data_IF_186566990991
#
_entry.id   IF_186566990991
#
_cell.length_a   1.000
_cell.length_b   1.000
_cell.length_c   1.000
_cell.angle_alpha   90.00
_cell.angle_beta   90.00
_cell.angle_gamma   90.00
#
_symmetry.space_group_name_H-M   'P 1'
#
loop_
_entity.id
_entity.type
_entity.pdbx_description
1 polymer ?
#
# COMPACT_ATOMS: atom_id res chain seq x y z
N UNK A 1 -3.02 19.95 -8.83
CA UNK A 1 -4.58 20.12 -7.70
C UNK A 1 -4.08 21.20 -7.19
N UNK A 2 -4.49 21.56 -6.49
CA UNK A 2 -4.56 22.77 -5.29
C UNK A 2 -4.96 21.94 -4.51
N UNK A 3 -3.97 22.21 -3.50
CA UNK A 3 -3.95 21.90 -2.22
C UNK A 3 -5.72 22.34 -1.75
N UNK A 4 -6.70 21.87 -1.35
CA UNK A 4 -7.91 22.25 -0.96
C UNK A 4 -7.69 23.58 0.21
N UNK A 5 -8.27 24.51 0.36
CA UNK A 5 -8.63 25.38 1.24
C UNK A 5 -7.98 24.95 2.77
N UNK A 6 -7.67 23.98 3.50
CA UNK A 6 -6.99 23.12 4.01
C UNK A 6 -6.24 22.85 3.49
N UNK A 7 -4.94 22.47 4.37
CA UNK A 7 -4.07 22.05 3.69
C UNK A 7 -3.45 20.53 4.77
N UNK A 8 -4.29 20.30 5.74
CA UNK A 8 -4.56 19.44 6.23
C UNK A 8 -5.86 18.32 6.31
N UNK A 9 -6.09 18.51 4.71
CA UNK A 9 -7.44 17.88 4.78
C UNK A 9 -6.67 16.67 3.63
N UNK A 10 -5.68 15.61 3.91
CA UNK A 10 -5.27 14.38 3.26
C UNK A 10 -5.36 13.52 4.72
N UNK A 11 -4.88 12.69 4.49
CA UNK A 11 -4.71 10.75 4.86
C UNK A 11 -3.03 11.17 5.92
N UNK A 12 -2.47 11.83 5.54
CA UNK A 12 -1.71 11.89 6.61
C UNK A 12 -1.16 12.56 8.09
N UNK A 13 -2.30 13.82 7.67
CA UNK A 13 -3.32 14.09 9.29
C UNK A 13 -3.48 12.84 10.06
N UNK A 14 -4.19 12.06 10.06
CA UNK A 14 -4.40 11.01 10.51
C UNK A 14 -3.63 10.20 10.92
N UNK A 15 -1.99 9.91 10.03
CA UNK A 15 -0.80 9.05 10.37
C UNK A 15 0.02 9.98 11.28
N UNK A 16 0.29 11.62 11.11
CA UNK A 16 0.85 12.26 12.41
C UNK A 16 0.15 12.22 13.82
N UNK A 17 -1.76 12.59 13.49
CA UNK A 17 -2.34 12.56 14.95
C UNK A 17 -1.85 10.90 15.41
N UNK A 18 -1.60 9.96 14.88
CA UNK A 18 -1.44 8.66 15.53
C UNK A 18 0.05 8.96 16.36
N UNK A 19 0.66 8.90 15.42
CA UNK A 19 2.34 9.28 15.93
C UNK A 19 2.46 10.36 16.94
N UNK A 20 1.37 11.39 16.73
CA UNK A 20 1.46 12.35 17.97
C UNK A 20 1.05 12.17 19.25
N UNK A 21 -0.25 11.51 18.84
CA UNK A 21 -0.57 10.43 20.44
C UNK A 21 0.31 9.41 20.76
N UNK A 22 0.81 8.29 19.63
CA UNK A 22 1.89 7.54 20.27
C UNK A 22 3.29 8.08 21.28
N UNK A 23 3.73 9.49 21.00
CA UNK A 23 4.79 10.14 21.60
C UNK A 23 4.39 11.32 22.67
N UNK A 24 3.39 11.42 22.99
CA UNK A 24 2.72 12.41 24.36
C UNK A 24 1.82 11.42 24.99
N UNK A 25 1.42 10.10 24.39
CA UNK A 25 0.53 9.70 25.07
C UNK A 25 0.77 7.81 25.03
N UNK A 26 1.74 7.58 24.58
CA UNK A 26 2.27 6.32 24.52
C UNK A 26 1.68 5.61 23.79
N UNK A 27 2.33 4.30 23.03
CA UNK A 27 2.27 3.84 21.45
C UNK A 27 0.90 3.02 21.78
N UNK A 28 0.17 2.58 22.69
CA UNK A 28 -0.52 1.62 23.18
C UNK A 28 -2.23 2.49 22.83
N UNK A 29 -2.01 3.94 22.66
CA UNK A 29 -3.23 4.84 22.57
C UNK A 29 -3.37 5.32 21.32
N UNK A 30 -2.71 4.91 20.22
CA UNK A 30 -3.13 5.37 19.02
C UNK A 30 -3.91 5.03 18.20
N UNK A 31 -5.04 4.07 18.77
CA UNK A 31 -6.18 4.04 18.35
C UNK A 31 -7.23 4.33 19.51
N UNK A 32 -7.08 5.27 20.42
CA UNK A 32 -8.04 5.87 21.41
C UNK A 32 -8.98 6.85 20.86
N UNK A 33 -10.46 6.10 20.53
CA UNK A 33 -11.01 7.30 20.17
C UNK A 33 -11.19 8.48 20.81
N UNK A 34 -11.12 8.82 21.46
CA UNK A 34 -11.22 10.33 22.56
C UNK A 34 -9.85 10.84 22.30
N UNK A 35 -8.33 10.55 22.68
CA UNK A 35 -7.53 10.92 21.88
C UNK A 35 -7.49 11.34 20.66
N UNK A 36 -7.88 10.80 19.61
CA UNK A 36 -7.89 10.98 17.80
C UNK A 36 -8.66 12.08 18.13
N UNK A 37 -9.97 11.91 18.43
CA UNK A 37 -11.14 13.28 18.19
C UNK A 37 -10.39 14.34 18.58
N UNK A 38 -9.86 14.47 20.30
CA UNK A 38 -9.15 15.57 21.03
C UNK A 38 -7.88 15.99 19.25
N UNK A 39 -6.98 15.59 19.03
CA UNK A 39 -5.92 15.76 18.58
C UNK A 39 -6.90 15.97 17.13
N UNK A 40 -7.20 15.40 16.36
CA UNK A 40 -7.94 16.09 15.53
C UNK A 40 -8.78 17.17 15.41
N UNK A 41 -9.14 17.56 16.65
CA UNK A 41 -9.86 19.20 16.72
C UNK A 41 -8.96 20.15 17.11
N UNK A 42 -7.99 19.63 17.30
CA UNK A 42 -6.79 20.44 17.93
C UNK A 42 -5.92 21.10 16.65
N UNK A 43 -5.58 19.84 15.33
CA UNK A 43 -5.11 19.90 14.54
C UNK A 43 -6.23 20.76 13.41
N UNK A 44 -7.62 20.43 13.19
CA UNK A 44 -8.56 20.86 12.08
C UNK A 44 -9.47 21.56 13.01
N UNK A 45 -9.57 23.00 13.80
CA UNK A 45 -10.43 23.45 14.32
C UNK A 45 -12.20 23.25 13.89
N UNK A 46 -11.83 24.03 12.47
CA UNK A 46 -12.79 24.16 11.82
C UNK A 46 -13.80 22.61 11.05
N UNK A 47 -12.64 21.82 11.02
CA UNK A 47 -13.22 20.13 10.66
C UNK A 47 -14.67 19.65 11.43
N UNK A 48 -15.15 19.34 10.63
CA UNK A 48 -16.07 18.11 11.77
C UNK A 48 -15.47 16.87 11.59
N UNK A 49 -15.51 16.26 13.14
CA UNK A 49 -14.89 14.93 12.90
C UNK A 49 -16.00 13.88 12.45
N UNK A 50 -15.91 13.28 11.14
CA UNK A 50 -16.97 12.59 10.55
C UNK A 50 -16.13 11.29 10.97
N UNK A 51 -17.12 10.53 11.47
CA UNK A 51 -17.20 8.92 12.37
C UNK A 51 -16.59 8.17 11.61
N UNK A 52 -16.83 8.61 10.19
CA UNK A 52 -16.95 7.46 9.00
C UNK A 52 -15.53 7.26 8.13
N UNK A 53 -14.75 8.74 8.37
CA UNK A 53 -13.57 8.86 7.50
C UNK A 53 -12.24 9.29 8.27
N UNK A 54 -12.03 9.88 9.43
CA UNK A 54 -10.92 10.83 10.10
C UNK A 54 -10.44 9.65 11.04
N UNK A 55 -10.97 8.47 11.37
CA UNK A 55 -10.19 7.52 12.15
C UNK A 55 -8.66 6.81 11.36
N UNK A 56 -7.87 7.11 12.21
CA UNK A 56 -6.67 6.24 12.12
C UNK A 56 -6.71 5.04 11.89
N UNK A 57 -6.69 3.88 10.98
CA UNK A 57 -6.80 2.52 11.20
C UNK A 57 -5.47 2.02 10.49
N UNK A 58 -4.73 2.41 10.14
CA UNK A 58 -3.63 2.22 9.53
C UNK A 58 -2.52 1.49 10.10
N UNK A 59 -1.60 0.93 10.07
CA UNK A 59 -0.42 0.14 10.74
C UNK A 59 0.30 0.82 11.81
N UNK A 60 0.71 0.36 12.94
CA UNK A 60 1.51 1.22 13.89
C UNK A 60 3.13 1.40 12.61
N UNK A 61 3.70 0.70 12.61
CA UNK A 61 4.83 1.00 11.58
C UNK A 61 4.58 2.24 10.36
N UNK A 62 3.42 2.80 9.75
CA UNK A 62 2.90 4.22 9.29
C UNK A 62 3.71 5.31 10.79
N UNK A 63 2.76 4.76 11.52
CA UNK A 63 3.17 5.90 12.72
C UNK A 63 4.64 6.04 13.05
N UNK A 64 5.11 5.11 13.11
CA UNK A 64 6.50 5.31 13.46
C UNK A 64 7.00 5.84 12.05
N UNK A 65 6.99 6.19 11.16
CA UNK A 65 7.72 6.24 10.45
C UNK A 65 7.73 7.91 10.13
N UNK A 66 6.29 8.15 10.00
CA UNK A 66 5.66 9.90 10.46
C UNK A 66 6.13 10.40 11.83
N UNK A 67 6.77 9.61 13.11
CA UNK A 67 6.88 9.73 14.38
C UNK A 67 8.10 11.13 14.25
N UNK A 68 8.88 11.08 13.73
CA UNK A 68 10.09 11.69 13.32
C UNK A 68 10.12 13.39 13.17
N UNK A 69 8.80 13.61 12.44
CA UNK A 69 8.09 14.87 12.12
C UNK A 69 7.69 15.31 12.51
N UNK A 70 6.54 14.42 14.04
CA UNK A 70 5.94 15.47 14.84
C UNK A 70 6.53 16.54 15.35
N UNK A 71 7.77 16.77 15.83
CA UNK A 71 7.84 17.59 16.11
C UNK A 71 8.43 19.23 15.34
N UNK A 72 8.10 18.75 13.80
CA UNK A 72 8.34 19.80 12.62
C UNK A 72 7.01 20.32 12.69
N UNK A 73 6.04 19.91 13.44
CA UNK A 73 4.91 20.59 13.08
C UNK A 73 4.09 19.66 11.66
N UNK A 74 2.56 19.57 11.38
CA UNK A 74 1.83 18.89 10.84
C UNK A 74 1.95 19.60 9.33
N UNK A 75 1.99 20.56 8.86
CA UNK A 75 2.44 21.36 7.81
C UNK A 75 3.59 20.76 7.51
N UNK A 76 5.06 20.83 7.84
CA UNK A 76 6.13 20.26 7.35
C UNK A 76 5.98 18.62 7.38
N UNK A 77 5.35 18.35 7.94
CA UNK A 77 5.29 16.40 7.79
C UNK A 77 4.61 16.26 6.35
N UNK A 78 3.59 17.09 6.07
CA UNK A 78 2.65 16.76 5.01
C UNK A 78 3.73 17.20 3.71
N UNK A 79 4.19 18.49 3.63
CA UNK A 79 5.25 19.18 2.70
C UNK A 79 6.65 17.36 2.56
N UNK A 80 6.87 17.05 3.97
CA UNK A 80 8.02 15.53 3.46
C UNK A 80 7.20 14.87 3.46
N UNK A 81 6.17 14.55 3.19
CA UNK A 81 6.14 13.33 3.18
C UNK A 81 5.27 13.61 1.52
N UNK A 82 4.66 14.80 0.81
CA UNK A 82 4.53 15.15 -0.19
C UNK A 82 5.75 14.62 -1.49
N UNK A 83 7.36 14.97 -0.89
CA UNK A 83 8.37 15.04 -1.51
C UNK A 83 8.96 13.76 -1.42
N UNK A 84 8.71 12.80 -0.40
CA UNK A 84 9.15 11.89 -0.35
C UNK A 84 8.31 10.85 -1.58
N UNK A 85 6.75 11.18 -1.50
CA UNK A 85 5.84 10.41 -2.41
C UNK A 85 6.88 10.77 -3.59
N UNK A 86 7.03 12.13 -4.03
CA UNK A 86 7.52 12.07 -5.65
C UNK A 86 8.73 11.74 -5.81
N UNK A 87 9.82 11.49 -4.82
CA UNK A 87 11.01 10.72 -5.19
C UNK A 87 10.28 9.59 -5.22
N UNK A 88 9.83 9.35 -4.57
CA UNK A 88 9.72 7.59 -5.18
C UNK A 88 9.19 7.35 -6.32
N UNK A 89 8.26 7.54 -6.53
CA UNK A 89 7.38 7.85 -7.92
C UNK A 89 8.11 7.69 -9.24
N UNK A 90 9.53 8.92 -8.84
CA UNK A 90 11.23 8.92 -9.72
C UNK A 90 11.62 8.10 -9.40
N UNK A 91 12.04 7.29 -8.67
CA UNK A 91 13.27 6.58 -7.95
C UNK A 91 12.28 5.10 -8.67
N UNK A 92 11.27 5.04 -8.63
CA UNK A 92 10.48 3.48 -8.75
C UNK A 92 10.91 3.80 -11.02
N UNK A 93 9.93 4.92 -11.54
CA UNK A 93 10.69 5.14 -12.55
C UNK A 93 12.03 4.87 -13.39
N UNK A 94 12.59 5.39 -12.64
CA UNK A 94 14.25 5.25 -12.72
C UNK A 94 14.34 3.60 -12.46
N UNK A 95 13.77 2.66 -11.88
CA UNK A 95 14.35 1.17 -11.35
C UNK A 95 13.29 0.32 -12.84
N UNK A 96 12.26 0.77 -12.80
CA UNK A 96 11.51 -0.71 -13.47
C UNK A 96 10.58 -0.02 -14.49
N UNK A 97 10.67 1.19 -14.66
CA UNK A 97 10.00 1.81 -16.31
C UNK A 97 10.81 1.30 -16.95
N UNK A 98 10.32 0.62 -18.67
CA UNK A 98 10.79 -0.24 -19.36
C UNK A 98 11.43 0.75 -20.89
N UNK A 99 12.44 0.49 -21.25
CA UNK A 99 13.33 0.91 -22.78
C UNK A 99 13.82 2.10 -21.94
N UNK A 100 13.80 3.14 -23.02
CA UNK A 100 15.05 4.05 -22.86
C UNK A 100 14.78 5.41 -23.54
N UNK A 101 15.57 6.80 -23.24
CA UNK A 101 15.26 7.82 -24.01
C UNK A 101 13.18 8.73 -24.04
N UNK A 102 13.24 8.84 -25.09
CA UNK A 102 11.68 9.33 -24.67
C UNK A 102 10.61 8.32 -24.22
N UNK A 103 11.16 6.85 -24.76
CA UNK A 103 9.45 6.22 -24.30
C UNK A 103 9.75 5.85 -23.26
N UNK A 104 10.59 5.86 -22.25
CA UNK A 104 11.12 5.70 -20.60
C UNK A 104 9.89 6.79 -20.49
N UNK A 105 10.38 8.30 -20.76
CA UNK A 105 9.95 9.34 -20.30
C UNK A 105 8.13 9.33 -20.83
N UNK A 106 7.78 8.60 -21.58
CA UNK A 106 6.46 8.51 -21.84
C UNK A 106 5.53 7.19 -20.29
N UNK A 107 6.34 6.89 -20.13
CA UNK A 107 5.79 5.89 -19.02
C UNK A 107 5.65 6.58 -17.81
N UNK A 108 6.54 7.53 -17.60
CA UNK A 108 6.73 8.02 -16.35
C UNK A 108 5.28 9.33 -16.52
N UNK A 109 4.83 10.19 -17.94
CA UNK A 109 3.80 10.54 -17.89
C UNK A 109 2.54 9.88 -18.00
N UNK A 110 2.86 8.78 -18.85
CA UNK A 110 1.14 7.68 -18.35
C UNK A 110 1.01 7.42 -16.82
N UNK A 111 2.23 7.21 -15.97
CA UNK A 111 1.57 7.36 -14.47
C UNK A 111 1.16 8.36 -14.47
N UNK A 112 1.76 9.58 -14.28
CA UNK A 112 1.02 11.25 -14.23
C UNK A 112 -0.74 11.19 -14.80
N UNK A 113 -0.72 10.90 -15.77
CA UNK A 113 -2.08 10.33 -16.77
C UNK A 113 -2.91 9.73 -15.64
N UNK A 114 -2.74 8.42 -14.87
CA UNK A 114 -3.21 7.62 -14.55
C UNK A 114 -4.17 8.38 -12.97
N UNK A 115 -5.47 8.93 -13.09
CA UNK A 115 -5.81 9.41 -12.10
C UNK A 115 -5.68 8.77 -10.53
N UNK A 116 -5.78 7.90 -10.30
CA UNK A 116 -5.24 6.67 -9.01
C UNK A 116 -3.97 7.93 -8.33
N UNK A 117 -3.07 7.81 -9.32
CA UNK A 117 -1.57 8.77 -8.60
C UNK A 117 -1.87 10.09 -8.43
N UNK A 118 -2.31 11.00 -9.43
CA UNK A 118 -2.77 11.87 -8.98
C UNK A 118 -3.45 12.36 -7.28
N UNK A 119 -4.59 11.60 -7.27
CA UNK A 119 -5.48 10.95 -6.17
C UNK A 119 -4.63 10.48 -4.97
N UNK A 120 -4.14 9.69 -5.11
CA UNK A 120 -2.91 9.03 -4.26
C UNK A 120 -1.55 10.31 -3.60
N UNK A 121 -1.66 11.40 -4.45
CA UNK A 121 -0.89 12.88 -4.08
C UNK A 121 -1.73 13.87 -3.31
N UNK A 122 -2.92 14.03 -3.58
CA UNK A 122 -3.58 14.49 -3.15
C UNK A 122 -3.66 14.17 -1.37
N UNK A 123 -4.06 12.51 -1.47
CA UNK A 123 -4.07 12.48 0.09
C UNK A 123 -3.12 11.98 0.68
N UNK A 124 -1.64 12.42 0.17
CA UNK A 124 -0.51 12.57 0.57
C UNK A 124 -0.18 10.68 1.59
N UNK A 125 -0.62 9.36 0.90
CA UNK A 125 -0.46 7.93 1.15
C UNK A 125 0.72 7.86 1.22
N UNK A 126 1.09 6.16 1.54
CA UNK A 126 2.58 5.86 1.47
C UNK A 126 2.24 5.41 0.43
N UNK A 127 1.09 4.90 -0.48
CA UNK A 127 1.40 4.27 -1.30
C UNK A 127 2.38 4.49 -2.68
N UNK A 128 2.79 5.31 -3.14
CA UNK A 128 4.39 5.58 -3.63
C UNK A 128 5.71 4.90 -3.05
N UNK A 129 5.73 4.83 -1.48
CA UNK A 129 6.67 4.50 -0.74
C UNK A 129 6.68 2.59 -0.95
N UNK A 130 5.60 2.32 -0.96
CA UNK A 130 5.16 0.76 -1.03
C UNK A 130 6.01 0.30 -2.48
N UNK A 131 4.91 0.89 -3.98
CA UNK A 131 5.18 0.66 -5.11
C UNK A 131 7.05 0.63 -5.16
N UNK A 132 7.52 1.77 -5.09
CA UNK A 132 9.23 1.59 -4.90
C UNK A 132 10.06 0.64 -4.13
N UNK A 133 9.53 0.12 -2.76
CA UNK A 133 9.84 -0.77 -2.10
C UNK A 133 9.83 -1.83 -3.07
N UNK A 134 8.23 -2.45 -3.51
CA UNK A 134 8.29 -3.16 -4.35
C UNK A 134 9.19 -3.33 -5.66
N UNK A 135 9.40 -2.08 -6.49
CA UNK A 135 10.71 -1.91 -7.27
C UNK A 135 11.49 -2.61 -7.11
N UNK A 136 12.02 -1.68 -6.02
CA UNK A 136 13.79 -2.01 -5.31
C UNK A 136 13.53 -3.62 -4.88
N UNK A 137 12.89 -3.95 -4.29
CA UNK A 137 13.21 -5.91 -4.15
C UNK A 137 12.98 -6.53 -5.14
N UNK A 138 11.89 -6.07 -6.50
CA UNK A 138 12.02 -6.74 -7.81
C UNK A 138 13.99 -7.07 -8.47
N UNK A 139 14.25 -5.68 -8.47
CA UNK A 139 15.41 -5.51 -8.82
C UNK A 139 16.58 -6.10 -8.10
N UNK A 140 16.52 -6.04 -6.83
CA UNK A 140 17.09 -7.23 -6.17
C UNK A 140 17.23 -8.61 -6.46
N UNK A 141 15.95 -9.28 -6.24
CA UNK A 141 15.73 -10.14 -6.86
C UNK A 141 16.53 -10.80 -8.12
N UNK A 142 16.20 -9.91 -9.68
CA UNK A 142 17.10 -10.08 -10.17
C UNK A 142 18.52 -9.95 -10.33
N UNK A 143 19.11 -9.25 -9.10
CA UNK A 143 20.34 -9.15 -8.95
C UNK A 143 21.18 -10.68 -8.35
N UNK A 144 20.14 -11.61 -8.01
CA UNK A 144 20.29 -12.84 -7.68
C UNK A 144 20.51 -12.65 -6.02
N UNK A 145 20.21 -11.45 -5.37
CA UNK A 145 19.90 -10.62 -3.71
C UNK A 145 18.66 -11.28 -3.09
N UNK A 146 17.98 -12.43 -3.24
CA UNK A 146 16.82 -12.96 -2.80
C UNK A 146 15.98 -12.51 -1.41
N UNK A 147 17.25 -12.42 -0.35
CA UNK A 147 16.71 -11.99 1.10
C UNK A 147 16.83 -10.60 0.99
N UNK A 148 17.65 -10.10 0.76
CA UNK A 148 17.62 -8.79 0.78
C UNK A 148 16.02 -7.83 0.19
N UNK A 149 15.78 -9.05 -1.02
CA UNK A 149 14.62 -8.39 -1.90
C UNK A 149 13.49 -8.83 -1.01
N UNK A 150 13.34 -10.21 -0.64
CA UNK A 150 12.37 -10.23 0.66
C UNK A 150 12.35 -9.35 1.94
N UNK A 151 13.25 -8.63 2.41
CA UNK A 151 13.48 -7.81 3.51
C UNK A 151 13.22 -6.27 3.15
N UNK A 152 13.40 -5.96 2.01
CA UNK A 152 12.83 -4.75 1.41
C UNK A 152 11.37 -4.77 1.00
N UNK A 153 11.05 -6.29 0.66
CA UNK A 153 9.60 -6.82 0.36
C UNK A 153 8.51 -6.40 1.71
N UNK A 154 9.34 -6.84 2.86
CA UNK A 154 9.00 -7.07 4.13
C UNK A 154 8.54 -5.95 4.77
N UNK A 155 9.18 -4.67 4.02
CA UNK A 155 8.84 -3.26 4.55
C UNK A 155 7.67 -2.89 4.10
N UNK A 156 6.73 -3.46 2.97
CA UNK A 156 5.39 -3.09 2.81
C UNK A 156 4.04 -3.12 3.80
N UNK A 157 4.63 -3.96 5.07
CA UNK A 157 4.05 -4.49 6.32
C UNK A 157 3.48 -2.55 6.56
N UNK A 158 4.37 -1.78 6.25
CA UNK A 158 3.58 -0.11 6.07
C UNK A 158 1.76 -0.04 5.53
N UNK A 159 1.79 -1.00 4.97
CA UNK A 159 0.31 -1.13 4.00
C UNK A 159 0.16 -2.33 3.39
N UNK A 160 0.10 -3.53 4.22
CA UNK A 160 0.12 -4.65 3.80
C UNK A 160 -0.53 -5.21 2.48
N UNK A 161 -1.86 -4.72 2.86
CA UNK A 161 -3.19 -4.75 1.61
C UNK A 161 -2.83 -4.44 0.42
N UNK A 162 -1.12 -3.84 0.16
CA UNK A 162 -1.32 -3.57 -1.27
C UNK A 162 -0.07 -4.77 -2.05
N UNK A 163 0.19 -5.35 -1.02
CA UNK A 163 1.13 -6.51 -1.52
C UNK A 163 0.73 -8.06 -0.97
N UNK A 164 -0.20 -7.64 -0.53
CA UNK A 164 -0.58 -9.68 0.54
C UNK A 164 -0.43 -10.70 -0.30
N UNK A 165 -0.58 -10.63 -1.65
CA UNK A 165 -0.82 -12.32 -2.72
C UNK A 165 0.81 -11.93 -2.75
N UNK A 166 1.74 -11.03 -2.75
CA UNK A 166 2.75 -11.16 -3.58
C UNK A 166 3.68 -12.35 -3.07
N UNK A 167 4.47 -12.16 -1.85
CA UNK A 167 4.47 -13.42 -1.26
C UNK A 167 4.12 -14.90 -0.47
N UNK A 168 3.07 -14.96 -1.02
CA UNK A 168 2.08 -16.01 -1.41
C UNK A 168 2.27 -16.84 -3.19
N UNK A 169 2.87 -15.89 -4.16
CA UNK A 169 3.14 -15.88 -5.49
C UNK A 169 4.48 -16.33 -5.59
N UNK A 170 5.32 -15.80 -4.66
CA UNK A 170 7.16 -15.44 -5.28
C UNK A 170 7.13 -17.38 -4.31
N UNK A 171 6.14 -17.82 -3.08
CA UNK A 171 6.66 -18.85 -2.39
C UNK A 171 6.39 -20.30 -3.83
N UNK A 172 4.62 -20.00 -4.22
CA UNK A 172 4.47 -20.97 -4.93
C UNK A 172 5.39 -21.34 -6.49
N UNK A 173 5.57 -20.03 -6.90
CA UNK A 173 6.68 -20.07 -7.90
C UNK A 173 8.54 -20.46 -7.83
N UNK A 174 8.42 -20.56 -5.89
CA UNK A 174 9.69 -21.59 -5.70
C UNK A 174 10.98 -20.17 -5.36
N UNK A 175 10.63 -18.97 -5.38
CA UNK A 175 11.25 -18.01 -4.67
C UNK A 175 11.30 -17.77 -3.18
N UNK A 176 10.93 -18.94 -2.66
CA UNK A 176 11.13 -19.00 -1.15
C UNK A 176 12.38 -18.20 -0.39
N UNK A 177 12.91 -18.38 -0.85
CA UNK A 177 13.94 -17.04 -0.10
C UNK A 177 13.76 -15.71 0.07
N UNK A 178 12.73 -14.98 -0.91
CA UNK A 178 12.28 -13.67 -0.95
C UNK A 178 11.34 -13.80 0.02
N UNK A 179 10.72 -14.84 0.18
CA UNK A 179 9.04 -15.42 1.05
C UNK A 179 9.46 -15.22 2.67
N UNK A 180 10.64 -15.92 2.66
CA UNK A 180 10.79 -16.06 3.95
C UNK A 180 11.59 -15.15 4.84
N UNK A 181 12.01 -14.21 3.83
CA UNK A 181 12.85 -12.85 4.20
C UNK A 181 11.62 -11.86 4.85
N UNK A 182 11.20 -11.50 3.58
CA UNK A 182 9.89 -11.48 4.02
C UNK A 182 8.82 -11.41 4.92
N UNK A 183 8.63 -12.82 5.23
CA UNK A 183 7.82 -13.34 6.64
C UNK A 183 8.64 -12.98 7.69
N UNK A 184 9.88 -12.70 7.96
CA UNK A 184 10.80 -12.62 8.78
C UNK A 184 10.85 -10.37 9.47
N UNK A 185 10.65 -9.93 8.26
CA UNK A 185 10.53 -8.67 8.73
C UNK A 185 9.18 -8.13 8.67
N UNK A 186 8.11 -8.23 8.19
CA UNK A 186 6.94 -7.99 8.21
C UNK A 186 5.90 -8.57 9.33
N UNK A 187 6.55 -10.32 9.88
CA UNK A 187 5.95 -10.81 11.10
C UNK A 187 6.72 -10.05 12.05
N UNK A 188 7.91 -9.54 11.90
CA UNK A 188 8.19 -8.55 12.88
C UNK A 188 7.89 -7.50 13.38
N UNK A 189 7.59 -6.61 12.30
CA UNK A 189 7.06 -5.27 12.09
C UNK A 189 5.35 -5.91 12.91
N UNK A 190 5.01 -6.69 12.62
CA UNK A 190 3.68 -7.23 13.20
C UNK A 190 3.53 -7.64 14.70
N UNK A 191 5.05 -8.50 15.15
CA UNK A 191 5.21 -8.63 16.48
C UNK A 191 5.09 -7.48 17.30
N UNK A 192 6.22 -6.49 17.05
CA UNK A 192 6.57 -5.59 17.53
C UNK A 192 5.25 -4.21 17.48
N UNK A 193 4.09 -4.23 16.56
CA UNK A 193 2.77 -3.88 16.44
C UNK A 193 1.92 -4.16 17.90
N UNK A 194 1.98 -5.46 17.46
CA UNK A 194 1.07 -6.29 19.23
C UNK A 194 1.32 -5.82 20.21
N UNK A 195 3.02 -5.50 20.53
CA UNK A 195 3.83 -5.40 21.57
C UNK A 195 3.48 -3.94 21.93
N UNK A 196 3.83 -3.37 20.91
CA UNK A 196 3.58 -1.70 21.36
C UNK A 196 2.05 -1.02 21.70
N UNK A 197 1.60 -1.79 20.72
CA UNK A 197 -0.07 -1.67 21.16
C UNK A 197 -0.64 -1.83 22.52
N UNK A 198 -0.29 -3.20 23.28
CA UNK A 198 -0.90 -3.78 24.30
C UNK A 198 -2.21 -4.23 24.12
N UNK A 199 -2.95 -5.09 25.24
CA UNK A 199 -4.41 -5.57 25.54
C UNK A 199 -5.11 -4.40 24.48
N UNK A 200 -4.68 -3.15 25.66
CA UNK A 200 -6.17 -1.79 25.60
C UNK A 200 -5.94 -1.47 23.76
N UNK A 201 -4.76 -1.34 23.34
CA UNK A 201 -4.41 -0.78 22.18
C UNK A 201 -5.29 -1.31 20.97
N UNK A 202 -5.35 -2.78 21.45
CA UNK A 202 -5.44 -3.96 20.04
C UNK A 202 -7.26 -4.02 20.07
N UNK A 203 -7.48 -3.86 21.61
CA UNK A 203 -9.19 -3.66 21.83
C UNK A 203 -9.74 -2.44 21.15
N UNK A 204 -9.24 -1.62 21.19
CA UNK A 204 -9.51 -0.24 20.35
C UNK A 204 -9.36 -0.05 19.33
N UNK A 205 -8.12 -1.09 18.56
CA UNK A 205 -8.04 -0.85 16.70
C UNK A 205 -9.32 -1.88 16.63
N UNK A 206 -9.85 -2.95 17.45
CA UNK A 206 -10.76 -3.77 16.88
C UNK A 206 -12.23 -3.65 17.41
N UNK A 207 -12.32 -2.05 17.86
CA UNK A 207 -13.81 -1.43 17.53
C UNK A 207 -13.58 -0.89 17.17
N UNK A 208 -12.76 0.23 16.31
CA UNK A 208 -12.76 1.30 15.36
C UNK A 208 -12.88 0.30 14.07
N UNK A 209 -11.98 -0.75 13.59
CA UNK A 209 -12.30 -1.55 12.59
C UNK A 209 -13.64 -2.42 12.72
N UNK A 210 -14.18 -2.49 13.08
CA UNK A 210 -15.43 -2.91 13.38
C UNK A 210 -16.51 -1.47 13.00
N UNK A 211 -16.39 -0.57 13.78
CA UNK A 211 -17.40 0.32 12.52
C UNK A 211 -16.63 1.10 11.03
N UNK A 212 -15.81 0.29 10.98
CA UNK A 212 -15.07 0.99 9.53
C UNK A 212 -15.38 0.04 8.95
N UNK A 213 -15.79 -1.95 9.15
CA UNK A 213 -16.56 -2.58 8.12
C UNK A 213 -17.48 -1.98 7.98
N UNK A 214 -18.14 -1.80 8.56
CA UNK A 214 -19.47 -0.88 8.23
C UNK A 214 -19.87 0.02 6.90
N UNK A 215 -18.75 0.71 6.41
CA UNK A 215 -18.22 1.78 5.66
C UNK A 215 -18.85 0.89 4.12
N UNK A 216 -19.39 1.43 3.22
CA UNK A 216 -19.38 0.75 1.82
C UNK A 216 -17.83 1.01 1.07
N UNK A 217 -17.97 2.67 0.90
CA UNK A 217 -16.68 3.02 0.74
C UNK A 217 -15.37 2.09 0.63
N UNK A 218 -15.46 1.74 1.88
CA UNK A 218 -14.42 0.66 2.32
C UNK A 218 -14.01 -0.45 1.62
N UNK A 219 -14.85 -1.11 0.73
CA UNK A 219 -14.83 -2.45 -0.26
C UNK A 219 -15.25 -1.37 -1.80
N UNK A 220 -15.66 -0.29 -1.82
CA UNK A 220 -16.33 -0.10 -3.08
C UNK A 220 -15.11 -0.90 -4.49
N UNK A 221 -14.30 -1.22 -3.98
CA UNK A 221 -13.36 -1.45 -5.34
C UNK A 221 -12.66 -2.76 -5.27
N UNK A 222 -13.62 -3.62 -4.15
CA UNK A 222 -13.45 -5.03 -4.51
C UNK A 222 -14.88 -5.78 -4.62
N UNK A 223 -14.45 -7.42 -4.70
CA UNK A 223 -15.66 -8.23 -4.87
C UNK A 223 -16.51 -8.49 -3.58
N UNK A 224 -16.47 -7.79 -2.29
CA UNK A 224 -17.42 -7.81 -1.56
C UNK A 224 -18.27 -6.26 -1.70
N UNK A 225 -17.79 -5.30 -2.80
CA UNK A 225 -19.25 -4.63 -2.79
C UNK A 225 -20.03 -4.86 -3.84
N UNK A 226 -19.69 -5.80 -5.21
CA UNK A 226 -20.77 -6.97 -5.48
C UNK A 226 -20.96 -8.16 -5.46
N UNK A 227 -20.95 -8.40 -4.34
CA UNK A 227 -21.29 -9.81 -3.72
C UNK A 227 -21.83 -10.07 -2.46
N UNK A 228 -21.08 -8.50 -2.26
CA UNK A 228 -21.80 -8.03 -0.34
C UNK A 228 -20.83 -8.51 0.59
N UNK A 229 -20.43 -8.40 1.76
CA UNK A 229 -19.99 -8.00 2.76
C UNK A 229 -20.01 -9.87 3.26
N UNK A 230 -19.40 -10.98 3.00
CA UNK A 230 -19.76 -11.96 4.20
C UNK A 230 -18.71 -13.11 3.05
N UNK A 231 -19.64 -14.66 3.28
CA UNK A 231 -19.09 -15.63 2.99
C UNK A 231 -18.28 -15.84 1.28
N UNK A 232 -19.18 -15.19 0.62
CA UNK A 232 -19.18 -15.48 -0.62
C UNK A 232 -18.11 -14.24 -1.30
N UNK A 233 -17.96 -13.24 -1.07
CA UNK A 233 -16.64 -12.61 -0.93
C UNK A 233 -15.25 -13.02 -0.94
N UNK A 234 -15.28 -13.61 0.71
CA UNK A 234 -14.24 -14.45 1.07
C UNK A 234 -13.94 -15.98 -0.20
N UNK A 235 -14.90 -16.61 -0.61
CA UNK A 235 -14.91 -17.89 -1.73
C UNK A 235 -14.41 -17.35 -2.93
N UNK A 236 -15.21 -15.85 -3.33
CA UNK A 236 -14.41 -15.06 -4.50
C UNK A 236 -12.78 -14.80 -4.37
N UNK A 237 -12.72 -13.75 -3.39
CA UNK A 237 -10.82 -13.80 -2.95
C UNK A 237 -10.49 -15.16 -3.14
N UNK A 238 -10.52 -16.47 -2.71
CA UNK A 238 -10.20 -17.19 -1.94
C UNK A 238 -9.45 -17.69 -3.96
N UNK A 239 -10.75 -17.94 -4.91
CA UNK A 239 -10.87 -18.28 -5.85
C UNK A 239 -9.60 -17.96 -6.73
N UNK A 240 -9.72 -16.47 -6.41
CA UNK A 240 -8.71 -15.27 -7.36
C UNK A 240 -7.20 -15.77 -6.77
N UNK A 241 -6.96 -16.17 -5.49
CA UNK A 241 -6.04 -16.58 -4.64
C UNK A 241 -5.79 -17.71 -5.15
N UNK A 242 -5.97 -19.11 -5.35
CA UNK A 242 -6.01 -20.53 -5.82
C UNK A 242 -5.68 -20.05 -7.47
N UNK A 243 -6.26 -19.50 -8.30
CA UNK A 243 -5.70 -19.60 -9.24
C UNK A 243 -4.82 -18.34 -10.01
N UNK A 244 -4.16 -17.33 -9.00
CA UNK A 244 -3.21 -16.95 -9.26
C UNK A 244 -1.88 -17.60 -8.72
N UNK A 245 -2.28 -18.63 -7.29
CA UNK A 245 -1.05 -19.65 -7.07
C UNK A 245 -0.73 -20.40 -7.99
N UNK A 246 -1.50 -21.16 -8.60
CA UNK A 246 -1.90 -22.22 -9.76
C UNK A 246 -0.77 -21.23 -10.99
N UNK A 247 -1.28 -19.93 -11.66
CA UNK A 247 -0.51 -19.54 -12.37
C UNK A 247 0.42 -19.39 -12.17
N UNK A 248 1.08 -18.76 -10.83
CA UNK A 248 2.52 -18.14 -10.29
C UNK A 248 3.16 -19.92 -10.46
N UNK A 249 2.81 -20.98 -10.09
CA UNK A 249 3.28 -22.41 -9.74
C UNK A 249 3.48 -23.14 -11.18
N UNK A 250 2.65 -22.89 -12.35
CA UNK A 250 2.69 -23.10 -13.89
C UNK A 250 3.67 -22.20 -14.54
N UNK A 251 3.69 -20.86 -14.01
CA UNK A 251 5.19 -19.90 -14.29
C UNK A 251 5.93 -19.69 -13.44
N UNK A 252 6.75 -20.54 -12.83
CA UNK A 252 7.44 -20.96 -11.85
C UNK A 252 9.20 -20.98 -12.75
N UNK A 253 9.21 -20.88 -13.87
CA UNK A 253 10.00 -21.07 -14.53
C UNK A 253 10.32 -19.45 -15.52
N UNK A 254 9.38 -18.60 -15.12
CA UNK A 254 9.04 -17.37 -15.58
C UNK A 254 9.86 -16.39 -15.23
N UNK A 255 10.08 -15.04 -15.49
CA UNK A 255 11.18 -14.05 -15.23
C UNK A 255 10.53 -13.54 -13.60
N UNK A 256 11.27 -13.30 -12.81
CA UNK A 256 10.72 -12.19 -11.65
C UNK A 256 9.75 -10.89 -12.11
N UNK A 257 9.96 -10.31 -13.10
CA UNK A 257 9.38 -9.39 -13.64
C UNK A 257 7.63 -10.02 -14.01
N UNK A 258 7.78 -10.94 -14.61
CA UNK A 258 6.22 -11.57 -14.73
C UNK A 258 5.57 -11.61 -13.07
N UNK A 259 6.48 -12.79 -12.02
CA UNK A 259 5.97 -13.12 -10.86
C UNK A 259 4.94 -11.79 -10.16
N UNK A 260 6.07 -11.02 -10.19
CA UNK A 260 6.04 -9.85 -9.31
C UNK A 260 4.60 -8.89 -10.18
N UNK A 261 4.32 -9.03 -11.21
CA UNK A 261 3.44 -8.44 -11.72
C UNK A 261 2.19 -9.22 -11.52
N UNK A 262 2.24 -10.38 -11.27
CA UNK A 262 1.10 -11.83 -11.06
C UNK A 262 0.99 -11.12 -9.60
N UNK A 263 1.73 -10.66 -9.24
CA UNK A 263 1.32 -10.60 -7.29
C UNK A 263 0.66 -9.54 -7.38
N UNK A 264 0.91 -8.20 -7.74
CA UNK A 264 0.63 -7.21 -7.71
C UNK A 264 -0.89 -6.82 -8.36
N UNK A 265 -1.22 -7.48 -9.31
CA UNK A 265 -2.34 -8.07 -10.07
C UNK A 265 -3.68 -8.56 -9.34
N UNK A 266 -3.16 -9.70 -8.41
CA UNK A 266 -3.44 -10.59 -8.16
C UNK A 266 -4.16 -9.85 -6.59
N UNK A 267 -2.99 -9.65 -5.85
CA UNK A 267 -3.51 -8.33 -4.88
C UNK A 267 -4.91 -7.81 -5.10
N UNK A 268 -4.45 -7.05 -5.74
CA UNK A 268 -5.20 -5.76 -6.28
C UNK A 268 -7.26 -6.26 -6.09
N UNK A 269 -7.09 -7.48 -6.85
CA UNK A 269 -8.25 -8.34 -7.58
C UNK A 269 -8.92 -9.10 -6.57
N UNK A 270 -8.38 -9.48 -5.17
CA UNK A 270 -8.58 -10.50 -4.45
C UNK A 270 -8.75 -9.67 -3.19
N UNK A 271 -8.43 -8.37 -2.48
CA UNK A 271 -8.17 -7.13 -1.75
C UNK A 271 -9.60 -7.15 -1.12
N UNK A 272 -9.98 -7.16 -0.11
CA UNK A 272 -11.73 -7.14 0.38
C UNK A 272 -11.78 -5.70 1.03
N UNK A 273 -10.53 -5.12 1.30
CA UNK A 273 -10.64 -3.12 1.10
C UNK A 273 -9.36 -2.89 0.41
N UNK A 274 -9.91 -1.93 -0.16
CA UNK A 274 -9.06 -1.51 -1.62
C UNK A 274 -10.02 -0.06 -1.75
N UNK A 275 -9.03 1.12 -1.92
CA UNK A 275 -9.52 2.20 -1.88
C UNK A 275 -8.76 2.77 -3.75
N UNK A 276 -9.63 3.96 -4.13
CA UNK A 276 -8.87 4.21 -5.53
C UNK A 276 -7.34 4.81 -5.49
N UNK A 277 -6.66 5.24 -4.46
CA UNK A 277 -5.39 5.60 -4.55
C UNK A 277 -4.68 4.55 -4.53
N UNK A 278 -4.80 3.25 -3.65
CA UNK A 278 -4.48 1.76 -4.21
C UNK A 278 -4.10 1.25 -5.52
N UNK A 279 -4.60 1.98 -6.38
CA UNK A 279 -4.02 1.25 -8.59
C UNK A 279 -3.44 2.19 -8.40
N UNK A 280 -2.42 2.59 -7.42
CA UNK A 280 -1.52 3.18 -8.26
C UNK A 280 -0.45 2.14 -8.36
N UNK A 281 -0.73 1.12 -7.56
CA UNK A 281 0.17 -0.24 -7.50
C UNK A 281 0.15 -0.82 -8.66
N UNK A 282 -0.68 -0.87 -9.93
CA UNK A 282 -0.70 -1.07 -11.03
C UNK A 282 0.11 -0.42 -12.31
N UNK A 283 0.58 0.55 -11.56
CA UNK A 283 1.65 1.29 -12.71
C UNK A 283 3.41 0.56 -12.66
N UNK A 284 3.78 -0.21 -11.65
CA UNK A 284 4.59 -1.13 -11.82
C UNK A 284 4.19 -2.39 -12.25
N UNK A 285 2.80 -2.86 -12.28
CA UNK A 285 2.27 -4.07 -12.48
C UNK A 285 3.07 -3.86 -14.03
N UNK A 286 1.90 -2.70 -14.33
CA UNK A 286 2.46 -2.59 -15.89
C UNK A 286 3.91 -2.60 -16.33
N UNK A 287 4.22 -1.59 -15.72
CA UNK A 287 5.66 -1.49 -16.31
C UNK A 287 6.32 -2.93 -16.24
N UNK A 288 6.04 -3.59 -15.27
CA UNK A 288 7.17 -4.60 -15.13
C UNK A 288 6.68 -6.39 -16.01
N UNK A 289 5.17 -5.85 -16.03
CA UNK A 289 4.43 -6.53 -17.64
C UNK A 289 5.18 -6.06 -18.71
N UNK A 290 5.18 -5.19 -18.96
CA UNK A 290 5.95 -4.71 -20.67
C UNK A 290 7.50 -5.19 -20.39
N UNK A 291 8.20 -5.02 -19.52
CA UNK A 291 9.68 -5.26 -19.13
C UNK A 291 10.16 -6.96 -19.63
N UNK A 292 8.89 -8.07 -18.77
CA UNK A 292 8.52 -9.28 -19.72
C UNK A 292 8.58 -9.46 -20.88
N UNK A 293 8.60 -8.35 -22.10
CA UNK A 293 8.22 -8.75 -23.26
C UNK A 293 7.30 -9.74 -23.84
N UNK A 294 6.07 -9.40 -23.06
CA UNK A 294 5.20 -10.37 -23.70
C UNK A 294 4.86 -10.56 -24.94
N UNK A 295 3.78 -11.50 -24.92
CA UNK A 295 3.99 -11.91 -27.14
C UNK A 295 3.19 -10.66 -27.74
N UNK A 296 2.99 -10.09 -29.20
CA UNK A 296 2.21 -9.12 -29.32
C UNK A 296 0.88 -9.11 -29.10
N UNK A 297 0.05 -9.93 -29.25
CA UNK A 297 -1.43 -10.27 -28.90
C UNK A 297 -1.75 -9.49 -27.75
N UNK A 298 -1.04 -10.00 -27.02
CA UNK A 298 -1.47 -9.62 -25.26
C UNK A 298 -0.92 -7.88 -25.23
N UNK A 299 0.13 -7.52 -25.85
CA UNK A 299 0.47 -5.98 -26.08
C UNK A 299 -0.71 -5.12 -26.86
N UNK A 300 -1.23 -5.59 -27.86
CA UNK A 300 -2.13 -5.47 -28.38
C UNK A 300 -3.63 -5.26 -27.78
N UNK A 301 -3.92 -6.30 -27.45
CA UNK A 301 -5.43 -6.45 -26.31
C UNK A 301 -5.65 -5.43 -24.89
N UNK A 302 -4.07 -4.55 -24.43
CA UNK A 302 -3.97 -3.45 -23.98
C UNK A 302 -4.48 -1.99 -24.68
N UNK A 303 -4.47 -1.88 -25.91
CA UNK A 303 -4.79 -1.13 -26.84
C UNK A 303 -6.07 -1.10 -27.42
N UNK A 304 -7.33 -1.87 -27.48
CA UNK A 304 -8.47 -2.30 -27.86
C UNK A 304 -9.46 -2.46 -27.02
N UNK A 305 -9.17 -1.45 -25.81
CA UNK A 305 -10.01 -1.17 -24.28
C UNK A 305 -9.90 0.67 -24.54
#
# INVERSE_FOLDING_TARGET
MPLTADFLDNDLTLVFMAARIGLEHGWSHIYSADLQRQVFHELRPQAMFDNGGWWYLNTPPFAWLVAPLVPLGAETAVATWLAISLASLVATWWIAAPGTGRMRALWLLGAFAWYPVLYALSLVQPDFLIVLLVAVAWKLSQAGRPYLAGAVLGLTAIKPQLTLLLPLLLLTSGRWRIAIAWAAVAGGLGVLSLISLGPNGVNDYRSLIGQAQGIANNRYFTLAYVLGPGALAYIASAVVTVVAAVAAYLNRQATDARIFALGLVATTLAATYWHLQDFTMLVLAAWLFWRDSPPAWQRWALLLV
#
